data_IF_940272742421
#
_entry.id   IF_940272742421
#
_cell.length_a   1.000
_cell.length_b   1.000
_cell.length_c   1.000
_cell.angle_alpha   90.00
_cell.angle_beta   90.00
_cell.angle_gamma   90.00
#
_symmetry.space_group_name_H-M   'P 1'
#
loop_
_entity.id
_entity.type
_entity.pdbx_description
1 polymer ?
#
# COMPACT_ATOMS: atom_id res chain seq x y z
N UNK A 1 2.26 -11.46 -9.06
CA UNK A 1 2.41 -10.63 -8.87
C UNK A 1 1.99 -10.58 -7.46
N UNK A 2 2.32 -9.80 -6.63
CA UNK A 2 1.26 -8.97 -5.26
C UNK A 2 0.77 -7.81 -5.78
N UNK A 3 -0.38 -7.76 -5.26
CA UNK A 3 -1.16 -6.46 -5.74
C UNK A 3 -2.82 -6.79 -5.29
N UNK A 4 -3.18 -5.25 -5.09
CA UNK A 4 -4.75 -5.20 -4.78
C UNK A 4 -5.70 -5.33 -6.04
N UNK A 5 -6.68 -6.35 -5.08
CA UNK A 5 -7.91 -6.29 -6.35
C UNK A 5 -8.13 -4.88 -6.91
N UNK A 6 -8.18 -3.53 -5.87
CA UNK A 6 -8.90 -1.64 -6.68
C UNK A 6 -7.69 -1.74 -7.43
N UNK A 7 -6.78 -2.34 -8.03
CA UNK A 7 -5.77 -1.50 -9.20
C UNK A 7 -6.60 -2.43 -10.13
N UNK A 8 -6.75 -3.68 -10.24
CA UNK A 8 -7.28 -4.50 -11.57
C UNK A 8 -9.12 -3.79 -11.73
N UNK A 9 -9.81 -3.76 -10.59
CA UNK A 9 -10.94 -3.06 -11.03
C UNK A 9 -11.66 -2.47 -11.98
N UNK A 10 -10.80 -1.19 -11.77
CA UNK A 10 -11.14 -0.28 -13.13
C UNK A 10 -11.03 -0.64 -14.89
N UNK A 11 -10.05 -1.82 -14.70
CA UNK A 11 -10.02 -2.05 -16.05
C UNK A 11 -10.52 -3.29 -16.46
N UNK A 12 -10.95 -3.86 -15.35
CA UNK A 12 -12.14 -4.95 -15.38
C UNK A 12 -13.23 -4.73 -15.71
N UNK A 13 -13.74 -3.55 -15.39
CA UNK A 13 -15.23 -2.76 -15.45
C UNK A 13 -15.13 -2.14 -16.89
N UNK A 14 -14.04 -1.44 -17.35
CA UNK A 14 -13.63 -1.08 -18.52
C UNK A 14 -13.72 -2.50 -19.82
N UNK A 15 -14.26 -3.62 -19.50
CA UNK A 15 -13.88 -4.77 -20.33
C UNK A 15 -12.24 -5.13 -21.27
N UNK A 16 -11.23 -4.41 -20.19
CA UNK A 16 -9.83 -5.01 -20.33
C UNK A 16 -9.30 -6.49 -20.10
N UNK A 17 -9.03 -7.05 -20.60
CA UNK A 17 -8.15 -8.05 -20.09
C UNK A 17 -6.58 -7.88 -19.61
N UNK A 18 -7.09 -9.16 -18.61
CA UNK A 18 -5.56 -8.49 -17.48
C UNK A 18 -4.83 -9.68 -17.22
N UNK A 19 -3.47 -9.41 -17.15
CA UNK A 19 -2.42 -10.55 -17.10
C UNK A 19 -1.73 -10.33 -15.94
N UNK A 20 -0.61 -11.38 -15.30
CA UNK A 20 0.02 -10.72 -13.59
C UNK A 20 1.12 -11.30 -14.59
N UNK A 21 2.59 -10.56 -14.25
CA UNK A 21 3.86 -11.18 -14.03
C UNK A 21 4.40 -11.57 -12.51
N UNK A 22 5.49 -12.33 -12.65
CA UNK A 22 6.01 -12.40 -11.05
C UNK A 22 6.88 -11.34 -10.37
N UNK A 23 6.95 -11.15 -9.00
CA UNK A 23 7.71 -11.01 -8.46
C UNK A 23 8.51 -11.81 -7.64
N UNK A 24 9.79 -11.62 -7.01
CA UNK A 24 10.50 -12.54 -5.98
C UNK A 24 9.94 -12.21 -4.80
N UNK A 25 10.54 -12.58 -3.64
CA UNK A 25 10.31 -12.67 -2.55
C UNK A 25 10.58 -11.43 -1.48
N UNK A 26 11.51 -10.43 -1.90
CA UNK A 26 12.00 -9.53 -1.72
C UNK A 26 11.09 -8.18 -2.49
N UNK A 27 10.29 -8.68 -3.48
CA UNK A 27 8.81 -7.68 -4.10
C UNK A 27 9.90 -7.26 -5.09
N UNK A 28 10.93 -7.99 -5.64
CA UNK A 28 11.46 -7.20 -7.12
C UNK A 28 10.65 -7.36 -7.85
N UNK A 29 11.06 -7.13 -9.34
CA UNK A 29 9.84 -7.45 -10.31
C UNK A 29 10.79 -8.61 -11.09
N UNK A 30 10.07 -10.11 -11.31
CA UNK A 30 10.99 -10.44 -12.13
C UNK A 30 11.09 -10.03 -13.48
N UNK A 31 12.08 -9.73 -14.13
CA UNK A 31 12.31 -9.16 -15.19
C UNK A 31 11.93 -10.62 -16.54
N UNK A 32 12.69 -11.60 -16.15
CA UNK A 32 12.16 -12.85 -17.03
C UNK A 32 10.83 -13.10 -17.14
N UNK A 33 9.91 -12.94 -16.42
CA UNK A 33 8.27 -13.17 -16.54
C UNK A 33 8.05 -12.23 -16.92
N UNK A 34 8.37 -10.90 -17.02
CA UNK A 34 7.74 -9.31 -17.40
C UNK A 34 7.97 -9.41 -18.99
N UNK A 35 8.97 -10.05 -19.36
CA UNK A 35 9.61 -9.68 -20.62
C UNK A 35 8.65 -11.25 -21.47
N UNK A 36 8.55 -11.99 -21.01
CA UNK A 36 7.93 -13.48 -21.54
C UNK A 36 6.17 -12.77 -21.75
N UNK A 37 5.79 -11.86 -20.82
CA UNK A 37 4.70 -11.96 -20.36
C UNK A 37 4.60 -10.56 -21.61
N UNK A 38 5.17 -9.56 -21.72
CA UNK A 38 5.32 -8.30 -23.09
C UNK A 38 5.43 -9.40 -23.92
N UNK A 39 5.83 -10.41 -24.92
CA UNK A 39 5.85 -11.11 -25.75
C UNK A 39 4.80 -12.00 -26.18
N UNK A 40 4.00 -12.75 -24.91
CA UNK A 40 2.41 -13.29 -25.45
C UNK A 40 1.29 -12.31 -25.57
N UNK A 41 1.48 -11.69 -23.99
CA UNK A 41 0.11 -11.36 -24.01
C UNK A 41 0.09 -9.86 -24.76
N UNK A 42 1.35 -9.37 -24.57
CA UNK A 42 1.33 -7.46 -25.88
C UNK A 42 0.30 -6.96 -24.99
N UNK A 43 0.76 -6.57 -24.12
CA UNK A 43 -0.42 -5.21 -22.92
C UNK A 43 -0.18 -4.13 -23.74
N UNK A 44 -1.12 -3.28 -23.93
CA UNK A 44 -1.40 -1.86 -24.03
C UNK A 44 -0.57 -0.71 -22.82
N UNK A 45 -1.27 -1.64 -21.81
CA UNK A 45 -0.41 -0.64 -20.36
C UNK A 45 0.17 -1.79 -19.11
N UNK A 46 1.22 -1.28 -18.53
CA UNK A 46 1.67 -2.01 -17.96
C UNK A 46 1.63 -1.22 -16.29
N UNK A 47 0.85 -1.69 -14.97
CA UNK A 47 1.61 -1.60 -13.91
C UNK A 47 2.59 -1.64 -13.30
N UNK A 48 3.44 -0.61 -12.43
CA UNK A 48 4.48 -1.19 -11.35
C UNK A 48 4.24 -0.88 -10.56
N UNK A 49 4.69 -1.21 -9.17
CA UNK A 49 4.49 -1.45 -7.95
C UNK A 49 5.97 -0.94 -6.97
N UNK A 50 6.42 0.11 -6.62
CA UNK A 50 7.40 0.03 -5.67
C UNK A 50 6.68 -0.35 -4.08
N UNK A 51 7.46 -1.04 -3.15
CA UNK A 51 6.91 -1.66 -2.15
C UNK A 51 7.31 -0.94 -0.83
N UNK A 52 6.19 -0.30 0.15
CA UNK A 52 6.82 -0.33 1.59
C UNK A 52 8.24 0.39 1.89
N UNK A 53 8.10 1.63 0.79
CA UNK A 53 8.95 2.48 0.77
C UNK A 53 10.37 2.31 -0.02
N UNK A 54 10.48 1.18 -0.37
CA UNK A 54 11.52 0.82 -1.69
C UNK A 54 11.43 1.68 -3.07
N UNK A 55 12.52 2.10 -3.76
CA UNK A 55 12.63 2.64 -5.11
C UNK A 55 12.86 1.57 -5.86
N UNK A 56 12.78 1.34 -7.18
CA UNK A 56 12.74 0.42 -8.05
C UNK A 56 14.48 0.68 -8.27
N UNK A 57 15.20 -0.07 -8.51
CA UNK A 57 16.27 -0.36 -8.92
C UNK A 57 16.79 0.22 -10.36
N UNK A 58 18.27 0.59 -10.43
CA UNK A 58 18.27 1.06 -11.59
C UNK A 58 18.36 -0.31 -12.95
N UNK A 59 18.07 -1.30 -12.91
CA UNK A 59 18.04 -2.34 -13.72
C UNK A 59 16.49 -2.10 -13.99
N UNK A 60 15.67 -2.52 -12.90
CA UNK A 60 14.05 -2.35 -13.57
C UNK A 60 13.61 -0.98 -13.82
N UNK A 61 14.67 0.79 -13.50
CA UNK A 61 14.13 1.36 -13.97
C UNK A 61 14.73 1.47 -15.55
N UNK A 62 15.42 0.34 -16.07
CA UNK A 62 15.90 0.54 -17.17
C UNK A 62 15.06 -0.13 -18.17
N UNK A 63 14.59 -1.57 -17.75
CA UNK A 63 13.68 -2.57 -17.94
C UNK A 63 12.33 -1.44 -18.27
N UNK A 64 11.76 -0.80 -17.10
CA UNK A 64 11.03 0.09 -17.16
C UNK A 64 10.86 1.23 -18.56
N UNK A 65 11.61 2.01 -18.76
CA UNK A 65 12.33 2.77 -19.52
C UNK A 65 11.79 1.79 -21.51
N UNK A 66 12.76 0.80 -21.31
CA UNK A 66 12.54 -0.14 -22.75
C UNK A 66 10.88 -0.25 -23.12
N UNK A 67 10.15 -0.91 -21.71
CA UNK A 67 8.71 -0.76 -22.06
C UNK A 67 8.49 0.12 -22.53
N UNK A 68 8.48 1.16 -21.81
CA UNK A 68 7.61 2.74 -22.40
C UNK A 68 8.07 2.84 -23.25
N UNK A 69 9.40 2.93 -23.93
CA UNK A 69 9.93 3.20 -25.74
C UNK A 69 9.66 2.23 -26.39
N UNK A 70 8.75 1.19 -26.13
CA UNK A 70 8.25 0.64 -27.07
C UNK A 70 6.84 0.76 -27.44
N UNK A 71 5.95 1.84 -26.83
CA UNK A 71 5.15 2.47 -27.01
C UNK A 71 3.72 1.76 -26.31
N UNK A 72 4.39 0.87 -24.97
CA UNK A 72 3.40 0.47 -24.16
C UNK A 72 3.21 1.87 -23.34
N UNK A 73 2.49 1.72 -22.72
CA UNK A 73 1.94 2.73 -22.01
C UNK A 73 2.34 2.47 -20.42
N UNK A 74 3.10 3.10 -19.15
CA UNK A 74 3.74 2.83 -18.14
C UNK A 74 2.80 3.60 -17.40
N UNK A 75 2.41 2.81 -15.93
CA UNK A 75 2.38 3.43 -14.82
C UNK A 75 2.59 3.11 -13.57
N UNK A 76 3.29 3.84 -13.08
CA UNK A 76 3.85 3.48 -11.08
C UNK A 76 2.68 3.61 -10.27
N UNK A 77 2.32 3.02 -9.43
CA UNK A 77 1.42 3.39 -8.40
C UNK A 77 2.54 3.54 -7.37
N UNK A 78 2.93 4.27 -6.90
CA UNK A 78 3.59 4.53 -5.40
C UNK A 78 2.91 4.75 -4.15
N UNK A 79 1.19 4.24 -4.38
CA UNK A 79 0.74 4.09 -3.13
C UNK A 79 1.53 3.87 -1.64
N UNK A 80 2.31 2.70 -1.72
CA UNK A 80 3.18 2.27 -0.64
C UNK A 80 4.86 3.05 -0.56
N UNK A 81 4.88 3.90 -1.38
CA UNK A 81 6.04 4.84 -1.82
C UNK A 81 6.13 5.80 -1.76
N UNK A 82 4.84 6.70 -1.62
CA UNK A 82 5.19 8.19 -1.59
C UNK A 82 6.00 9.05 -1.51
N UNK A 83 6.93 8.63 -0.54
CA UNK A 83 8.01 9.20 -0.24
C UNK A 83 9.44 9.78 -0.88
N UNK A 84 9.31 8.38 -1.77
CA UNK A 84 10.63 8.34 -3.17
C UNK A 84 10.47 9.74 -3.71
N UNK A 85 11.35 9.60 -3.87
CA UNK A 85 11.63 11.40 -4.75
C UNK A 85 11.85 10.78 -6.07
N UNK A 86 12.10 9.68 -6.68
CA UNK A 86 12.72 9.70 -8.13
C UNK A 86 11.75 9.06 -9.09
N UNK A 87 10.12 9.05 -8.91
CA UNK A 87 9.36 8.50 -9.51
C UNK A 87 8.69 9.06 -10.69
N UNK A 88 9.13 10.23 -10.96
CA UNK A 88 8.61 10.85 -12.33
C UNK A 88 9.29 11.06 -13.92
N UNK A 89 10.29 9.97 -14.15
CA UNK A 89 11.00 9.86 -14.81
C UNK A 89 10.90 8.45 -16.20
N UNK A 90 10.40 7.54 -15.46
CA UNK A 90 10.26 6.25 -15.90
C UNK A 90 9.01 5.85 -16.04
N UNK A 91 8.10 6.54 -15.62
CA UNK A 91 6.47 6.01 -15.85
C UNK A 91 6.09 7.31 -16.91
N UNK A 92 4.58 6.73 -18.03
CA UNK A 92 4.06 7.73 -18.52
C UNK A 92 2.67 8.26 -17.34
N UNK A 93 2.80 7.58 -16.22
CA UNK A 93 1.23 7.83 -15.43
C UNK A 93 2.13 7.63 -14.07
N UNK A 94 2.32 7.96 -12.98
CA UNK A 94 2.21 8.30 -11.35
C UNK A 94 1.05 8.70 -10.66
N UNK A 95 0.48 7.57 -10.01
CA UNK A 95 -0.48 7.56 -8.92
C UNK A 95 -0.10 6.46 -7.66
N UNK A 96 -0.97 7.66 -6.84
CA UNK A 96 -0.87 7.08 -5.42
C UNK A 96 -2.14 7.65 -4.32
N UNK A 97 -2.34 6.70 -3.62
CA UNK A 97 -3.38 7.34 -2.14
C UNK A 97 -2.71 7.77 -1.00
N UNK A 98 -3.29 8.71 -1.38
CA UNK A 98 -2.61 9.88 0.26
C UNK A 98 -3.39 9.89 1.51
N UNK A 99 -4.46 9.25 1.45
CA UNK A 99 -5.51 8.60 2.71
C UNK A 99 -5.08 7.55 3.22
N UNK A 100 -4.12 6.93 2.79
CA UNK A 100 -3.37 5.98 3.39
C UNK A 100 -2.51 6.35 4.50
N UNK A 101 -1.78 7.54 4.20
CA UNK A 101 -0.83 8.15 4.80
C UNK A 101 -1.26 9.40 5.96
N UNK A 102 -2.18 9.92 5.33
CA UNK A 102 -2.58 11.20 6.07
C UNK A 102 -3.85 10.46 6.73
N UNK A 103 -4.19 11.88 7.81
CA UNK A 103 -5.64 11.70 8.46
C UNK A 103 -6.63 12.62 7.46
N UNK A 104 -6.96 11.53 6.13
CA UNK A 104 -7.69 12.24 5.44
C UNK A 104 -8.65 11.48 4.76
N UNK A 105 -9.91 12.04 4.48
CA UNK A 105 -11.13 10.74 4.55
C UNK A 105 -10.89 10.39 3.10
N UNK A 106 -10.35 11.02 2.26
CA UNK A 106 -10.01 10.68 0.93
C UNK A 106 -8.74 11.28 0.42
N UNK A 107 -8.33 11.40 -0.71
CA UNK A 107 -7.60 11.61 -1.69
C UNK A 107 -6.38 10.37 -2.51
N UNK A 108 -6.10 10.90 -3.64
CA UNK A 108 -4.98 10.53 -4.28
C UNK A 108 -4.32 11.51 -5.48
N UNK A 109 -3.72 11.07 -6.05
CA UNK A 109 -3.04 12.33 -6.91
C UNK A 109 -2.69 11.09 -8.10
N UNK A 110 -2.75 11.78 -9.10
CA UNK A 110 -2.20 11.47 -10.70
C UNK A 110 -1.61 12.31 -10.65
N UNK A 111 0.12 12.16 -11.47
CA UNK A 111 0.34 13.02 -12.34
C UNK A 111 1.24 12.56 -13.70
N UNK A 112 0.88 13.13 -14.80
CA UNK A 112 1.74 12.20 -16.25
C UNK A 112 2.56 13.52 -16.76
N UNK A 113 3.87 13.27 -17.45
CA UNK A 113 4.44 14.14 -18.17
C UNK A 113 4.19 14.37 -19.66
N UNK A 114 3.18 13.70 -19.95
CA UNK A 114 3.24 13.42 -21.42
C UNK A 114 1.47 14.12 -21.46
N UNK A 115 1.12 14.12 -20.50
CA UNK A 115 -0.12 14.61 -20.55
C UNK A 115 -0.79 16.32 -19.49
N UNK A 116 -1.30 17.22 -20.10
CA UNK A 116 -1.86 17.82 -19.35
C UNK A 116 -3.24 17.42 -18.07
N UNK A 117 -2.75 17.04 -17.03
CA UNK A 117 -4.13 17.04 -15.97
C UNK A 117 -5.42 18.30 -15.58
N UNK A 118 -5.06 18.89 -16.08
CA UNK A 118 -5.73 19.97 -15.82
C UNK A 118 -7.61 20.08 -16.38
N UNK A 119 -7.50 19.66 -17.11
CA UNK A 119 -8.85 19.28 -17.75
C UNK A 119 -9.68 18.56 -17.41
N UNK A 120 -8.79 17.66 -15.40
CA UNK A 120 -9.84 16.86 -14.67
C UNK A 120 -10.58 17.68 -13.36
N UNK A 121 -9.64 18.98 -13.67
CA UNK A 121 -10.28 19.76 -12.50
C UNK A 121 -11.52 20.36 -12.36
N UNK A 122 -12.65 19.82 -13.18
CA UNK A 122 -14.23 19.96 -12.79
C UNK A 122 -14.50 18.93 -11.68
N UNK A 123 -13.67 17.74 -11.44
CA UNK A 123 -14.80 17.05 -11.10
C UNK A 123 -15.45 17.32 -9.93
N UNK A 124 -16.35 16.24 -9.69
CA UNK A 124 -17.08 16.64 -8.72
C UNK A 124 -16.74 16.01 -6.99
N UNK A 125 -17.18 16.40 -5.81
CA UNK A 125 -16.91 15.69 -5.10
C UNK A 125 -16.96 14.57 -4.49
N UNK A 126 -16.58 13.13 -3.97
CA UNK A 126 -18.20 12.41 -3.96
C UNK A 126 -18.41 12.26 -2.29
N UNK A 127 -19.19 13.34 -2.43
CA UNK A 127 -19.44 13.47 -0.66
C UNK A 127 -20.14 12.24 -0.08
N UNK A 128 -20.92 11.62 -0.36
CA UNK A 128 -21.70 10.56 0.42
C UNK A 128 -20.34 10.07 0.84
N UNK A 129 -19.30 9.22 0.08
CA UNK A 129 -18.12 8.51 0.15
C UNK A 129 -17.48 9.27 1.34
N UNK A 130 -17.09 10.36 1.59
CA UNK A 130 -16.36 11.91 2.25
C UNK A 130 -16.92 11.37 3.66
N UNK A 131 -18.55 11.90 3.59
CA UNK A 131 -18.86 11.68 5.15
C UNK A 131 -19.01 10.37 5.83
N UNK A 132 -19.36 8.85 5.23
CA UNK A 132 -18.85 8.22 5.66
C UNK A 132 -17.72 7.75 6.29
N UNK A 133 -16.24 8.39 5.64
CA UNK A 133 -15.29 8.09 5.99
C UNK A 133 -15.05 8.86 7.28
N UNK A 134 -15.34 10.27 7.52
CA UNK A 134 -15.48 11.44 8.46
C UNK A 134 -16.43 10.52 9.77
N UNK A 135 -17.58 10.20 9.15
CA UNK A 135 -18.35 9.72 10.58
C UNK A 135 -17.19 7.91 11.45
N UNK A 136 -16.77 7.26 10.39
CA UNK A 136 -15.94 6.25 10.70
C UNK A 136 -14.83 6.70 11.19
N UNK A 137 -14.02 7.60 10.93
CA UNK A 137 -12.86 8.14 11.75
C UNK A 137 -13.19 8.97 12.80
N UNK A 138 -14.17 9.46 13.03
CA UNK A 138 -14.58 10.44 14.41
C UNK A 138 -15.19 9.15 15.17
N UNK A 139 -15.94 8.62 14.82
CA UNK A 139 -16.35 7.31 16.58
C UNK A 139 -15.24 6.74 16.51
N UNK A 140 -14.53 6.00 15.40
CA UNK A 140 -13.19 5.32 15.93
C UNK A 140 -12.18 6.26 16.92
N UNK A 141 -11.62 7.06 16.18
CA UNK A 141 -11.40 8.23 17.66
C UNK A 141 -12.03 8.14 18.79
N UNK A 142 -13.52 8.50 18.59
CA UNK A 142 -14.01 8.22 20.14
C UNK A 142 -14.19 6.81 21.08
N UNK A 143 -14.18 5.87 20.16
CA UNK A 143 -13.70 4.27 20.97
C UNK A 143 -12.03 4.37 21.51
N UNK A 144 -11.62 4.88 21.08
CA UNK A 144 -9.87 4.86 21.54
C UNK A 144 -9.98 5.13 23.12
N UNK A 145 -10.69 6.78 23.01
CA UNK A 145 -10.49 7.74 24.28
C UNK A 145 -11.59 6.99 25.31
N UNK A 146 -12.58 6.34 25.30
CA UNK A 146 -14.46 6.32 25.77
C UNK A 146 -14.00 4.25 26.17
N UNK A 147 -13.65 3.79 24.65
CA UNK A 147 -13.40 2.20 25.28
C UNK A 147 -14.47 1.70 24.88
N UNK A 148 -15.72 2.26 24.64
CA UNK A 148 -17.12 1.72 24.01
C UNK A 148 -17.06 1.13 22.72
N UNK A 149 -17.07 -0.14 22.58
CA UNK A 149 -16.99 -1.19 21.73
C UNK A 149 -18.48 -0.94 21.06
N UNK A 150 -19.35 -0.52 21.06
CA UNK A 150 -20.61 -0.10 20.22
C UNK A 150 -20.03 0.99 19.18
N UNK A 151 -19.43 2.07 19.35
CA UNK A 151 -18.22 2.85 18.59
C UNK A 151 -17.56 2.36 17.49
N UNK A 152 -16.83 1.35 17.76
CA UNK A 152 -15.71 0.61 17.08
C UNK A 152 -16.47 -0.16 15.78
N UNK A 153 -17.69 -0.92 16.60
CA UNK A 153 -18.76 -1.64 15.14
C UNK A 153 -19.09 -0.57 14.52
N UNK A 154 -19.71 0.75 15.17
CA UNK A 154 -20.36 1.52 13.92
C UNK A 154 -19.40 2.07 12.66
N UNK A 155 -17.76 2.44 13.59
CA UNK A 155 -17.23 2.87 13.01
C UNK A 155 -16.45 2.17 11.52
N UNK A 156 -16.67 0.65 11.78
CA UNK A 156 -16.36 -0.42 10.80
C UNK A 156 -17.47 -0.25 9.98
N UNK A 157 -18.69 -0.45 9.99
CA UNK A 157 -19.76 -0.82 9.15
C UNK A 157 -19.86 0.78 8.44
N UNK A 158 -19.48 1.78 8.66
CA UNK A 158 -19.45 2.99 8.12
C UNK A 158 -18.05 2.97 6.93
N UNK A 159 -16.92 2.47 7.67
CA UNK A 159 -16.08 2.60 6.43
C UNK A 159 -16.27 1.39 5.44
N UNK A 160 -17.09 0.10 5.70
CA UNK A 160 -17.39 -1.02 5.03
C UNK A 160 -17.85 0.10 3.77
N UNK A 161 -19.23 0.56 4.50
CA UNK A 161 -20.13 1.34 3.34
C UNK A 161 -19.47 2.36 2.40
N UNK A 162 -18.45 3.58 2.87
CA UNK A 162 -17.59 3.72 2.10
C UNK A 162 -16.91 3.18 1.20
N UNK A 163 -16.11 1.66 1.50
CA UNK A 163 -15.53 1.10 0.38
C UNK A 163 -16.41 0.75 -0.54
N UNK A 164 -17.89 0.36 -0.37
CA UNK A 164 -18.67 0.07 -1.39
C UNK A 164 -19.16 1.05 -1.99
N UNK A 165 -19.09 2.43 -1.50
CA UNK A 165 -19.95 3.45 -2.59
C UNK A 165 -18.67 3.63 -3.72
N UNK A 166 -17.04 3.66 -3.28
CA UNK A 166 -16.32 3.79 -3.87
C UNK A 166 -15.89 2.66 -5.00
N UNK A 167 -16.05 1.53 -4.79
CA UNK A 167 -15.81 0.43 -5.29
C UNK A 167 -17.14 0.63 -5.99
N UNK A 168 -18.39 1.07 -6.40
CA UNK A 168 -19.32 0.67 -7.50
C UNK A 168 -19.23 1.82 -8.39
N UNK A 169 -18.45 2.58 -8.64
CA UNK A 169 -17.89 3.44 -9.45
C UNK A 169 -16.75 3.76 -9.96
N UNK A 170 -16.01 3.71 -10.76
CA UNK A 170 -14.91 4.22 -11.25
C UNK A 170 -14.50 5.36 -11.87
N UNK A 171 -15.24 6.34 -11.67
CA UNK A 171 -15.64 7.34 -12.21
C UNK A 171 -14.79 8.34 -11.17
N UNK A 172 -13.52 8.85 -11.63
CA UNK A 172 -12.40 10.03 -11.26
C UNK A 172 -14.08 11.11 -10.12
N UNK A 173 -13.09 11.54 -8.80
CA UNK A 173 -13.95 12.43 -7.67
C UNK A 173 -12.55 13.30 -7.82
N UNK A 174 -13.23 14.64 -7.36
CA UNK A 174 -12.25 15.96 -7.49
C UNK A 174 -11.99 15.51 -5.65
N UNK A 175 -10.86 15.84 -5.09
CA UNK A 175 -10.44 15.89 -3.61
C UNK A 175 -11.37 16.68 -2.63
N UNK A 176 -12.46 16.01 -1.76
CA UNK A 176 -13.16 17.02 -1.06
C UNK A 176 -12.55 18.11 -0.20
N UNK A 177 -12.76 19.20 0.06
CA UNK A 177 -12.51 20.70 0.82
C UNK A 177 -12.18 20.20 2.16
N UNK A 178 -12.66 19.10 2.62
CA UNK A 178 -11.90 18.46 4.03
C UNK A 178 -10.42 17.79 3.49
N UNK A 179 -10.66 17.18 2.53
CA UNK A 179 -9.84 16.34 2.25
C UNK A 179 -8.21 17.12 2.49
N UNK A 180 -8.53 18.09 0.75
CA UNK A 180 -7.61 19.31 1.06
C UNK A 180 -7.21 20.04 2.02
N UNK A 181 -7.79 20.23 2.92
CA UNK A 181 -7.33 21.22 4.25
C UNK A 181 -6.45 20.27 5.50
N UNK A 182 -7.00 19.06 5.35
CA UNK A 182 -6.27 17.78 6.81
C UNK A 182 -4.87 17.94 5.96
N UNK A 183 -4.56 17.45 4.20
CA UNK A 183 -3.31 17.34 3.58
C UNK A 183 -2.73 18.72 3.31
N UNK A 184 -3.47 19.81 3.62
CA UNK A 184 -2.30 21.54 3.69
C UNK A 184 -2.01 21.68 4.63
N UNK A 185 -2.80 21.06 5.80
CA UNK A 185 -1.82 20.90 7.57
C UNK A 185 -1.15 20.04 7.73
N UNK A 186 -0.53 18.78 6.79
CA UNK A 186 -0.06 17.76 7.20
C UNK A 186 1.32 18.23 7.52
N UNK A 187 1.88 17.75 8.54
CA UNK A 187 3.42 18.00 8.88
C UNK A 187 4.03 17.02 7.87
N UNK A 188 3.91 16.62 6.68
CA UNK A 188 4.82 15.54 6.04
C UNK A 188 6.48 15.05 5.71
N UNK A 189 6.43 16.14 6.63
CA UNK A 189 8.27 15.96 7.16
C UNK A 189 8.11 14.93 8.38
N UNK A 190 7.66 15.66 9.26
CA UNK A 190 7.66 14.98 10.54
C UNK A 190 6.86 13.96 10.42
N UNK A 191 5.87 13.93 9.79
CA UNK A 191 5.29 11.98 9.69
C UNK A 191 5.98 11.50 8.82
N UNK A 192 7.20 11.86 7.82
CA UNK A 192 8.25 10.85 6.80
C UNK A 192 9.09 10.43 7.96
N UNK A 193 9.94 11.06 9.06
CA UNK A 193 10.70 11.25 10.05
C UNK A 193 10.03 9.92 11.25
N UNK A 194 9.07 9.83 11.67
CA UNK A 194 8.41 9.03 12.40
C UNK A 194 8.46 7.79 12.35
N UNK A 195 8.00 7.61 10.91
CA UNK A 195 7.53 6.62 10.42
C UNK A 195 8.86 5.55 9.78
N UNK A 196 9.81 6.42 9.75
CA UNK A 196 11.27 5.85 9.25
C UNK A 196 11.93 5.45 10.55
N UNK A 197 12.32 6.55 11.52
CA UNK A 197 12.31 5.82 13.12
C UNK A 197 11.61 4.53 13.47
N UNK A 198 10.34 4.92 13.52
CA UNK A 198 9.53 3.39 13.66
C UNK A 198 10.65 2.38 12.89
N UNK A 199 10.33 2.40 11.48
CA UNK A 199 11.18 1.18 10.91
C UNK A 199 12.45 0.97 11.26
N UNK A 200 12.91 1.88 11.67
CA UNK A 200 14.78 1.78 11.73
C UNK A 200 15.02 1.11 13.35
N UNK A 201 13.85 1.23 14.29
CA UNK A 201 13.83 0.87 15.70
C UNK A 201 13.59 -0.90 15.42
N UNK A 202 12.44 -1.33 14.44
CA UNK A 202 11.78 -2.84 14.50
C UNK A 202 13.02 -3.39 14.05
N UNK A 203 13.43 -2.42 12.64
CA UNK A 203 14.89 -3.43 11.90
C UNK A 203 15.75 -3.85 12.98
N UNK A 204 16.03 -2.91 14.01
CA UNK A 204 17.32 -3.65 14.87
C UNK A 204 16.98 -4.01 15.77
N UNK A 205 15.54 -4.48 16.13
CA UNK A 205 15.55 -5.23 17.63
C UNK A 205 14.43 -6.40 17.21
N UNK A 206 13.96 -6.45 16.08
CA UNK A 206 13.23 -7.46 15.82
C UNK A 206 13.87 -8.93 15.51
N UNK A 207 13.69 -10.20 16.06
CA UNK A 207 14.45 -11.87 16.12
C UNK A 207 14.18 -12.09 14.85
N UNK A 208 14.91 -12.00 14.04
CA UNK A 208 14.40 -13.21 12.26
C UNK A 208 15.06 -14.88 12.70
N UNK A 209 13.94 -15.49 12.67
CA UNK A 209 13.82 -17.24 12.65
C UNK A 209 13.19 -17.53 11.62
N UNK A 210 12.94 -18.68 11.60
CA UNK A 210 12.59 -20.08 10.70
C UNK A 210 11.45 -19.42 10.71
N UNK A 211 10.89 -18.66 11.89
CA UNK A 211 9.17 -18.29 11.70
C UNK A 211 8.77 -17.17 10.99
N UNK A 212 9.98 -16.02 11.68
CA UNK A 212 9.63 -14.81 11.25
C UNK A 212 10.64 -14.41 10.23
N UNK A 213 10.64 -13.71 9.55
CA UNK A 213 11.80 -12.94 8.34
C UNK A 213 11.64 -11.59 7.85
N UNK A 214 12.62 -11.31 7.39
CA UNK A 214 12.24 -9.64 7.18
C UNK A 214 12.04 -9.73 5.82
N UNK A 215 11.11 -9.15 5.09
CA UNK A 215 11.16 -8.87 3.45
C UNK A 215 12.11 -7.90 3.00
N UNK A 216 12.80 -7.51 3.80
CA UNK A 216 14.13 -6.26 3.17
C UNK A 216 14.91 -6.91 4.01
N UNK A 217 15.96 -7.22 3.84
CA UNK A 217 17.16 -7.90 4.49
C UNK A 217 18.29 -6.42 4.34
N UNK A 218 17.93 -5.52 3.94
CA UNK A 218 19.58 -4.62 3.94
C UNK A 218 18.49 -3.14 4.23
N UNK A 219 18.29 -2.34 5.31
CA UNK A 219 17.24 -1.30 5.58
C UNK A 219 17.96 0.24 4.17
N UNK A 220 18.92 -0.35 3.96
CA UNK A 220 18.98 0.73 2.65
C UNK A 220 18.48 0.85 1.52
N UNK A 221 17.53 -0.79 1.44
CA UNK A 221 16.48 -1.19 0.58
C UNK A 221 15.28 -0.12 0.35
N UNK A 222 14.76 0.31 1.80
CA UNK A 222 14.17 1.30 1.88
C UNK A 222 14.64 2.68 1.92
N UNK A 223 14.57 3.15 0.78
CA UNK A 223 14.66 4.65 0.25
C UNK A 223 14.72 5.78 1.22
N UNK A 224 13.31 5.35 1.37
CA UNK A 224 11.94 6.65 1.71
C UNK A 224 11.62 5.96 3.17
N UNK A 225 10.52 7.06 3.72
CA UNK A 225 9.62 6.82 4.65
C UNK A 225 8.56 5.58 4.41
N UNK A 226 8.41 4.28 4.99
CA UNK A 226 8.27 3.40 4.40
C UNK A 226 6.37 3.30 5.21
N UNK A 227 5.70 3.07 4.36
CA UNK A 227 4.21 2.41 4.85
C UNK A 227 3.83 1.58 6.19
N UNK A 228 4.64 0.39 5.91
CA UNK A 228 4.22 -0.51 7.11
C UNK A 228 6.18 -1.03 7.05
N UNK A 229 6.48 -1.92 7.67
CA UNK A 229 6.99 -2.22 7.99
C UNK A 229 6.57 -4.29 7.66
N UNK A 230 7.21 -4.79 6.32
CA UNK A 230 6.67 -5.88 6.00
C UNK A 230 7.48 -7.14 6.42
N UNK A 231 6.85 -8.08 7.10
CA UNK A 231 7.50 -9.70 7.48
C UNK A 231 6.93 -10.63 6.93
N UNK A 232 7.84 -11.96 6.66
CA UNK A 232 7.32 -13.29 6.12
C UNK A 232 6.86 -13.52 7.70
N UNK A 233 5.58 -14.54 7.78
CA UNK A 233 5.51 -15.35 8.97
C UNK A 233 4.94 -16.68 8.80
N UNK A 234 5.53 -17.66 9.11
CA UNK A 234 5.12 -18.88 8.71
C UNK A 234 3.19 -19.08 9.36
N UNK A 235 3.60 -19.05 10.50
CA UNK A 235 2.07 -18.86 10.92
C UNK A 235 1.30 -17.55 11.14
N UNK A 236 1.26 -17.00 9.93
CA UNK A 236 0.58 -15.46 10.24
C UNK A 236 -0.64 -15.04 10.69
N UNK A 237 -1.44 -15.68 10.98
CA UNK A 237 -2.43 -15.68 11.33
C UNK A 237 -2.74 -15.46 13.20
N UNK A 238 -1.81 -16.99 13.31
CA UNK A 238 -1.60 -17.07 14.78
C UNK A 238 -0.96 -15.57 15.43
N UNK A 239 0.34 -15.48 14.72
CA UNK A 239 1.34 -14.07 15.32
C UNK A 239 0.39 -12.63 15.19
N UNK A 240 -0.39 -12.64 14.02
CA UNK A 240 -1.45 -11.68 13.80
C UNK A 240 -2.65 -11.64 14.84
N UNK A 241 -3.48 -12.52 15.58
CA UNK A 241 -4.35 -12.97 16.49
C UNK A 241 -3.29 -12.38 18.03
N UNK A 242 -2.28 -13.03 18.12
CA UNK A 242 -1.43 -12.32 19.65
C UNK A 242 -1.09 -10.89 19.15
N UNK A 243 -0.58 -10.70 18.27
CA UNK A 243 -0.58 -8.90 18.06
C UNK A 243 -1.76 -8.30 18.59
N UNK A 244 -3.01 -8.63 17.88
CA UNK A 244 -4.12 -8.09 18.47
C UNK A 244 -4.91 -8.40 20.14
N UNK A 245 -4.55 -9.17 20.69
CA UNK A 245 -4.87 -9.50 21.89
C UNK A 245 -3.70 -8.54 22.62
N UNK A 246 -2.74 -8.25 22.27
CA UNK A 246 -2.08 -6.81 22.38
C UNK A 246 -2.34 -5.76 22.33
N UNK A 247 -3.30 -5.46 21.44
CA UNK A 247 -3.68 -4.30 21.03
C UNK A 247 -3.26 -3.91 19.35
N UNK A 248 -2.29 -4.72 18.79
CA UNK A 248 -1.43 -4.05 17.67
C UNK A 248 -1.94 -4.93 16.65
N UNK A 249 -3.66 -4.13 15.62
CA UNK A 249 -3.28 -4.36 14.39
C UNK A 249 -2.57 -4.13 13.66
N UNK A 250 -1.98 -5.46 12.99
CA UNK A 250 -1.64 -5.36 11.95
C UNK A 250 -2.32 -6.21 10.91
N UNK A 251 -2.23 -5.63 9.51
CA UNK A 251 -3.02 -6.07 8.18
C UNK A 251 -2.62 -6.95 7.16
N UNK A 252 -3.19 -7.59 7.30
CA UNK A 252 -3.15 -8.75 5.88
C UNK A 252 -3.39 -8.03 4.79
N UNK A 253 -2.29 -7.19 4.14
CA UNK A 253 -2.78 -5.65 3.27
C UNK A 253 -3.51 -6.15 2.17
N UNK A 254 -3.34 -7.56 1.63
CA UNK A 254 -3.98 -7.65 0.18
C UNK A 254 -4.02 -9.04 0.30
N UNK A 255 -5.17 -9.55 0.12
CA UNK A 255 -6.23 -10.94 -0.07
C UNK A 255 -5.31 -10.76 -2.03
N UNK A 256 -5.81 -11.94 -2.23
CA UNK A 256 -5.53 -12.58 -3.97
C UNK A 256 -6.83 -11.98 -4.93
N UNK A 257 -6.06 -11.23 -5.34
CA UNK A 257 -7.25 -10.52 -5.75
C UNK A 257 -7.90 -11.54 -7.57
N UNK A 258 -8.84 -11.54 -7.50
CA UNK A 258 -9.81 -12.39 -8.66
C UNK A 258 -8.89 -12.40 -9.87
N UNK A 259 -8.71 -11.17 -10.44
CA UNK A 259 -8.31 -11.73 -11.79
C UNK A 259 -6.71 -12.43 -11.82
N UNK A 260 -6.11 -12.24 -10.63
CA UNK A 260 -5.08 -13.58 -10.41
C UNK A 260 -5.34 -14.76 -10.87
N UNK A 261 -5.71 -15.22 -11.80
CA UNK A 261 -6.00 -16.75 -11.78
C UNK A 261 -4.74 -17.47 -11.31
N UNK A 262 -3.75 -17.40 -11.78
CA UNK A 262 -2.57 -17.99 -11.60
C UNK A 262 -1.40 -17.20 -10.93
N UNK A 263 -0.78 -18.21 -9.86
CA UNK A 263 0.14 -17.61 -9.21
C UNK A 263 1.96 -18.53 -9.24
N UNK A 264 2.75 -17.85 -9.57
CA UNK A 264 3.92 -18.63 -9.12
C UNK A 264 4.34 -18.92 -7.79
N UNK A 265 4.97 -19.67 -7.55
CA UNK A 265 5.86 -20.11 -6.27
C UNK A 265 5.76 -18.93 -5.01
N UNK A 266 6.83 -17.55 -6.08
CA UNK A 266 6.85 -16.57 -5.05
C UNK A 266 6.00 -15.88 -4.77
N UNK A 267 4.90 -15.63 -5.88
CA UNK A 267 4.13 -14.83 -5.39
C UNK A 267 2.94 -15.37 -4.86
N UNK A 268 2.46 -16.73 -4.35
CA UNK A 268 1.60 -17.43 -3.38
C UNK A 268 1.93 -17.60 -2.17
N UNK A 269 3.92 -17.76 -2.09
CA UNK A 269 4.20 -17.48 -0.97
C UNK A 269 4.27 -16.28 -0.35
N UNK A 270 4.27 -15.03 -1.24
CA UNK A 270 4.20 -13.63 -0.33
C UNK A 270 2.37 -13.27 -0.01
N UNK A 271 1.82 -13.98 -0.38
CA UNK A 271 0.21 -13.88 -0.27
C UNK A 271 -0.17 -14.82 0.72
N UNK A 272 0.56 -15.72 1.20
CA UNK A 272 0.42 -16.32 2.07
C UNK A 272 1.12 -16.16 3.72
N UNK A 273 1.76 -15.74 3.44
CA UNK A 273 2.52 -15.54 4.60
C UNK A 273 3.20 -13.93 5.36
N UNK A 274 2.89 -13.05 3.79
CA UNK A 274 3.29 -11.22 4.36
C UNK A 274 2.54 -10.99 4.86
N UNK A 275 3.06 -10.40 6.39
CA UNK A 275 1.97 -9.71 6.90
C UNK A 275 2.77 -8.15 7.19
N UNK A 276 1.91 -6.90 7.60
CA UNK A 276 2.44 -5.68 7.37
C UNK A 276 2.26 -5.15 9.14
N UNK A 277 3.22 -4.44 9.43
CA UNK A 277 3.10 -4.27 11.43
C UNK A 277 3.17 -2.77 11.14
N UNK A 278 2.05 -2.10 11.64
CA UNK A 278 2.58 -0.55 11.83
C UNK A 278 3.50 0.43 12.30
N UNK A 279 3.55 1.05 11.41
CA UNK A 279 4.74 2.10 11.86
C UNK A 279 4.78 3.42 12.00
N UNK A 280 2.93 3.79 11.76
CA UNK A 280 3.07 4.95 11.31
C UNK A 280 3.08 6.07 12.16
N UNK A 281 3.13 7.85 12.04
CA UNK A 281 3.01 8.53 12.76
C UNK A 281 2.39 8.64 14.02
N UNK A 282 1.35 8.18 14.29
CA UNK A 282 0.26 8.29 15.37
C UNK A 282 1.00 7.16 16.72
N UNK A 283 2.40 5.91 16.30
CA UNK A 283 3.38 5.64 17.06
C UNK A 283 4.17 6.30 17.72
N UNK A 284 4.52 6.19 18.55
CA UNK A 284 6.15 6.34 19.24
C UNK A 284 7.03 5.17 18.95
N UNK A 285 8.24 5.28 20.23
CA UNK A 285 9.52 4.25 20.23
C UNK A 285 8.74 2.89 20.84
N UNK A 286 7.87 3.43 22.28
CA UNK A 286 7.38 3.09 23.01
C UNK A 286 6.62 1.59 22.39
N UNK A 287 5.44 2.13 22.17
CA UNK A 287 4.85 1.16 20.92
C UNK A 287 5.44 0.03 20.20
N UNK A 288 6.82 0.92 19.52
CA UNK A 288 7.67 -0.39 18.67
C UNK A 288 8.46 -1.58 19.77
N UNK A 289 8.54 -0.72 20.66
CA UNK A 289 9.55 -1.89 21.77
C UNK A 289 7.96 -2.79 22.37
N UNK A 290 6.70 -2.32 22.42
CA UNK A 290 5.83 -3.57 22.96
C UNK A 290 5.78 -4.22 21.67
N UNK A 291 5.42 -3.61 20.19
CA UNK A 291 5.58 -4.53 19.04
C UNK A 291 6.39 -5.17 19.43
N UNK A 292 7.80 -5.04 18.99
CA UNK A 292 9.28 -5.83 19.43
C UNK A 292 9.09 -7.79 20.33
N UNK A 293 8.27 -6.95 21.41
CA UNK A 293 8.34 -8.03 22.95
C UNK A 293 7.02 -8.75 22.19
N UNK A 294 6.30 -8.91 21.61
CA UNK A 294 5.41 -10.11 20.93
C UNK A 294 5.56 -10.12 19.98
N UNK A 295 6.69 -9.67 19.18
CA UNK A 295 6.88 -10.35 17.64
C UNK A 295 8.19 -11.62 18.42
N UNK A 296 8.81 -11.10 18.93
CA UNK A 296 10.32 -11.89 19.79
C UNK A 296 9.68 -12.70 20.22
N UNK A 297 8.85 -12.80 21.25
CA UNK A 297 7.99 -13.91 21.74
C UNK A 297 7.72 -14.73 20.93
N UNK A 298 7.15 -14.37 19.98
CA UNK A 298 6.21 -15.73 18.97
C UNK A 298 6.90 -15.85 18.57
N UNK A 299 8.72 -15.77 18.10
CA UNK A 299 9.31 -16.18 17.35
C UNK A 299 10.15 -17.06 18.07
N UNK A 300 10.44 -17.20 19.52
CA UNK A 300 10.88 -18.36 20.43
C UNK A 300 9.72 -19.54 20.76
N UNK A 301 8.41 -19.18 20.77
CA UNK A 301 7.78 -20.52 20.89
C UNK A 301 7.63 -21.25 19.95
#
# INVERSE_FOLDING_TARGET
MYTCQTVGDPFVELGWELDTYSIDVNLRINVRSLKKKLQSFKPGIVVFHPYYGTSFTQYEMEVIREIRSSGVIVVADYTQSIYCKEHVDHADYVVGSLRKWFDSPDGGYIYSRCQDMSAYGSLSENMPFVMSQIDSMYLRGCYFKIGDQALNDISIRLNKHAVNIAGKNIEPHALSGFGMNRLLNADVVTYGKIRFSNYTYLYNNLLQTEKVKFVYNDINEVVSSPLYFPIYCENRVDLQRKLAENGVYAPILWERPEFCTYLDESSSYIYDHILAIPIDQRYDIDEMKRVCKVINSFSKE
#
